data_IF_512011086217
#
_entry.id   IF_512011086217
#
_cell.length_a   1.000
_cell.length_b   1.000
_cell.length_c   1.000
_cell.angle_alpha   90.00
_cell.angle_beta   90.00
_cell.angle_gamma   90.00
#
_symmetry.space_group_name_H-M   'P 1'
#
loop_
_entity.id
_entity.type
_entity.pdbx_description
1 polymer ?
#
# COMPACT_ATOMS: atom_id res chain seq x y z
N UNK A 1 -23.97 -44.70 21.85
CA UNK A 1 -24.48 -43.26 22.16
C UNK A 1 -24.03 -42.17 22.30
N UNK A 2 -23.42 -41.88 21.58
CA UNK A 2 -22.34 -40.34 21.53
C UNK A 2 -22.98 -38.93 21.58
N UNK A 3 -22.15 -38.86 22.78
CA UNK A 3 -22.74 -37.53 23.23
C UNK A 3 -22.06 -35.88 22.75
N UNK A 4 -23.03 -35.38 22.30
CA UNK A 4 -22.13 -34.25 21.60
C UNK A 4 -22.07 -32.31 22.37
N UNK A 5 -21.57 -31.94 23.04
CA UNK A 5 -21.18 -31.03 24.00
C UNK A 5 -21.94 -29.64 22.76
N UNK A 6 -22.95 -29.15 23.08
CA UNK A 6 -23.20 -28.22 22.00
C UNK A 6 -23.36 -26.80 23.01
N UNK A 7 -22.18 -26.45 23.80
CA UNK A 7 -21.64 -25.06 24.79
C UNK A 7 -20.98 -24.63 23.73
N UNK A 8 -21.42 -23.12 23.90
CA UNK A 8 -20.66 -21.85 23.58
C UNK A 8 -19.26 -22.07 23.94
N UNK A 9 -18.39 -22.66 23.16
CA UNK A 9 -16.89 -22.57 23.45
C UNK A 9 -16.28 -20.93 23.58
N UNK A 10 -15.32 -20.57 24.71
CA UNK A 10 -15.35 -19.80 25.40
C UNK A 10 -14.39 -18.94 23.94
N UNK A 11 -14.57 -18.00 23.95
CA UNK A 11 -14.12 -17.04 22.88
C UNK A 11 -12.80 -16.56 23.12
N UNK A 12 -11.64 -16.96 22.43
CA UNK A 12 -10.73 -16.58 22.57
C UNK A 12 -10.64 -15.60 23.09
N UNK A 13 -9.42 -15.06 23.60
CA UNK A 13 -9.11 -13.74 24.36
C UNK A 13 -8.37 -12.70 23.60
N UNK A 14 -9.23 -11.98 22.72
CA UNK A 14 -8.62 -11.10 21.60
C UNK A 14 -7.95 -9.51 22.75
N UNK A 15 -6.41 -9.52 22.51
CA UNK A 15 -6.33 -8.31 22.61
C UNK A 15 -6.62 -7.37 22.31
N UNK A 16 -6.62 -6.49 23.00
CA UNK A 16 -7.68 -5.04 22.67
C UNK A 16 -7.64 -4.65 21.57
N UNK A 17 -6.55 -4.00 21.07
CA UNK A 17 -6.19 -3.84 19.68
C UNK A 17 -6.28 -4.62 18.60
N UNK A 18 -6.29 -5.87 18.37
CA UNK A 18 -6.98 -7.08 17.97
C UNK A 18 -8.53 -7.00 17.72
N UNK A 19 -9.33 -6.28 18.33
CA UNK A 19 -10.34 -6.30 18.41
C UNK A 19 -11.43 -5.42 17.28
N UNK A 20 -11.97 -6.12 16.52
CA UNK A 20 -13.02 -5.72 14.96
C UNK A 20 -13.20 -4.10 14.88
N UNK A 21 -13.56 -3.45 16.28
CA UNK A 21 -14.01 -2.12 15.71
C UNK A 21 -12.86 -1.30 15.79
N UNK A 22 -11.59 -1.34 16.49
CA UNK A 22 -10.18 -0.92 15.99
C UNK A 22 -9.82 -1.04 14.64
N UNK A 23 -9.80 -2.37 14.54
CA UNK A 23 -9.23 -2.59 13.08
C UNK A 23 -10.09 -2.23 12.19
N UNK A 24 -11.42 -2.13 12.22
CA UNK A 24 -12.24 -1.42 11.32
C UNK A 24 -11.53 0.15 11.03
N UNK A 25 -11.46 0.63 12.14
CA UNK A 25 -11.38 2.22 12.32
C UNK A 25 -9.83 2.29 12.01
N UNK A 26 -8.80 1.33 12.16
CA UNK A 26 -7.39 1.34 11.46
C UNK A 26 -7.28 1.21 9.88
N UNK A 27 -8.34 0.13 9.09
CA UNK A 27 -8.64 0.41 7.90
C UNK A 27 -9.45 1.18 7.42
N UNK A 28 -10.35 1.94 7.81
CA UNK A 28 -10.77 3.19 7.41
C UNK A 28 -9.81 4.21 7.20
N UNK A 29 -8.99 4.63 8.07
CA UNK A 29 -8.21 5.76 8.16
C UNK A 29 -7.50 5.39 7.26
N UNK A 30 -6.53 3.70 7.09
CA UNK A 30 -6.07 3.71 5.78
C UNK A 30 -6.12 3.64 4.29
N UNK A 31 -7.27 3.30 4.45
CA UNK A 31 -8.40 3.36 2.88
C UNK A 31 -8.37 5.04 2.73
N UNK A 32 -9.21 5.78 4.04
CA UNK A 32 -9.59 7.05 3.09
C UNK A 32 -8.28 7.93 2.36
N UNK A 33 -6.84 7.60 3.04
CA UNK A 33 -5.85 8.24 2.46
C UNK A 33 -5.45 7.20 2.00
N UNK A 34 -5.16 6.65 0.92
CA UNK A 34 -4.31 5.36 0.28
C UNK A 34 -3.11 6.18 -0.25
N UNK A 35 -2.25 5.31 0.25
CA UNK A 35 -0.87 5.97 -0.53
C UNK A 35 -0.32 7.19 0.62
N UNK A 36 0.88 7.63 0.42
CA UNK A 36 1.73 8.15 0.91
C UNK A 36 1.85 9.29 0.39
N UNK A 37 1.66 10.33 0.93
CA UNK A 37 1.64 11.65 0.68
C UNK A 37 2.93 12.28 -0.26
N UNK A 38 2.30 12.90 -1.47
CA UNK A 38 3.55 13.49 -1.78
C UNK A 38 4.54 14.34 -1.49
N UNK A 39 4.72 15.44 -0.63
CA UNK A 39 5.38 16.20 0.21
C UNK A 39 5.68 15.71 1.62
N UNK A 40 5.67 14.27 1.67
CA UNK A 40 6.49 13.17 2.58
C UNK A 40 8.03 12.33 1.83
N UNK A 41 7.17 12.68 -0.01
CA UNK A 41 8.01 11.39 -0.60
C UNK A 41 9.13 12.40 -1.44
N UNK A 42 8.89 13.99 -1.62
CA UNK A 42 9.58 14.72 -1.99
C UNK A 42 9.83 15.83 -0.94
N UNK A 43 10.73 15.53 -0.12
CA UNK A 43 10.81 16.46 1.26
C UNK A 43 12.38 16.68 1.02
N UNK A 44 13.25 17.99 1.30
CA UNK A 44 14.13 18.34 1.76
C UNK A 44 14.76 18.93 0.48
N UNK A 45 16.25 19.32 0.65
CA UNK A 45 16.79 20.16 -0.76
C UNK A 45 17.38 18.89 -1.97
N UNK A 46 17.60 17.91 -1.63
CA UNK A 46 17.48 16.90 -2.41
C UNK A 46 15.87 16.28 -3.37
N UNK A 47 14.82 16.89 -3.05
CA UNK A 47 13.56 16.22 -3.37
C UNK A 47 13.85 15.74 -5.35
N UNK A 48 14.55 17.09 -5.96
CA UNK A 48 14.62 16.60 -7.61
C UNK A 48 15.62 15.38 -7.59
N UNK A 49 16.09 14.91 -6.75
CA UNK A 49 16.88 13.56 -6.98
C UNK A 49 16.26 12.33 -6.78
N UNK A 50 14.91 12.59 -6.19
CA UNK A 50 13.84 11.70 -6.03
C UNK A 50 13.00 11.25 -6.89
N UNK A 51 12.84 9.54 -6.78
CA UNK A 51 11.48 9.23 -7.76
C UNK A 51 11.04 8.68 -7.30
N UNK A 52 10.07 8.53 -7.43
CA UNK A 52 8.53 7.31 -6.64
C UNK A 52 8.40 6.37 -8.10
N UNK A 53 8.22 4.96 -7.59
CA UNK A 53 7.73 4.43 -8.46
C UNK A 53 6.66 3.23 -8.02
N UNK A 54 5.88 3.28 -8.55
CA UNK A 54 3.97 2.43 -8.57
C UNK A 54 3.90 1.66 -9.66
N UNK A 55 2.82 0.77 -9.21
CA UNK A 55 2.81 0.03 -10.62
C UNK A 55 1.45 0.73 -11.43
N UNK A 56 1.47 0.76 -12.57
CA UNK A 56 0.63 1.14 -13.50
C UNK A 56 -0.87 0.25 -13.45
N UNK A 57 -2.10 1.23 -12.72
CA UNK A 57 -3.36 1.00 -12.52
C UNK A 57 -4.13 0.17 -13.48
N UNK A 58 -3.71 0.72 -14.99
CA UNK A 58 -4.09 -0.10 -16.34
C UNK A 58 -2.91 -1.16 -16.66
N UNK A 59 -1.97 -1.58 -16.16
CA UNK A 59 -1.06 -2.86 -16.59
C UNK A 59 -0.46 -2.68 -15.85
N UNK A 60 -0.27 -3.62 -14.94
CA UNK A 60 0.31 -4.19 -13.43
C UNK A 60 2.19 -4.75 -13.97
N UNK A 61 1.89 -4.87 -15.13
CA UNK A 61 3.19 -5.28 -15.69
C UNK A 61 4.12 -3.63 -15.76
N UNK A 62 3.64 -2.82 -15.69
CA UNK A 62 4.50 -1.46 -15.69
C UNK A 62 4.50 -0.97 -14.31
N UNK A 63 5.39 0.06 -14.14
CA UNK A 63 5.40 1.14 -13.67
C UNK A 63 5.72 2.03 -14.05
N UNK A 64 4.81 3.36 -13.60
CA UNK A 64 4.90 4.48 -13.44
C UNK A 64 5.97 5.13 -12.06
N UNK A 65 6.93 5.80 -13.13
CA UNK A 65 8.42 6.31 -12.14
C UNK A 65 7.43 8.57 -12.35
N UNK A 66 7.64 8.56 -10.82
CA UNK A 66 7.40 9.78 -10.73
C UNK A 66 7.99 10.88 -10.20
N UNK A 67 8.33 12.02 -10.46
CA UNK A 67 9.57 12.97 -10.23
C UNK A 67 9.30 14.14 -9.27
N UNK A 68 9.66 14.58 -8.59
CA UNK A 68 9.39 15.65 -7.82
C UNK A 68 8.69 17.11 -8.50
N UNK A 69 8.83 17.25 -9.79
CA UNK A 69 7.98 18.12 -10.63
C UNK A 69 6.40 17.33 -10.56
N UNK A 70 6.31 16.32 -11.00
CA UNK A 70 5.37 15.83 -10.91
C UNK A 70 5.06 15.19 -12.60
N UNK A 71 6.23 15.03 -12.88
CA UNK A 71 6.65 14.31 -14.43
C UNK A 71 6.38 13.14 -14.14
N UNK A 72 5.60 12.26 -14.99
CA UNK A 72 5.23 11.09 -15.02
C UNK A 72 5.56 10.51 -15.89
N UNK A 73 6.37 9.30 -15.83
CA UNK A 73 6.89 8.66 -16.64
C UNK A 73 6.87 6.69 -16.39
N UNK A 74 5.90 6.09 -17.39
CA UNK A 74 5.44 4.58 -17.75
C UNK A 74 6.46 3.95 -18.28
N UNK A 75 7.16 2.62 -17.69
CA UNK A 75 8.16 2.27 -18.12
C UNK A 75 8.06 0.81 -17.20
N UNK A 76 9.57 -0.12 -17.47
CA UNK A 76 9.54 -1.71 -17.06
C UNK A 76 10.64 -1.35 -15.99
N UNK A 77 10.99 -2.06 -15.30
CA UNK A 77 12.02 -2.37 -14.06
C UNK A 77 12.54 -3.98 -14.83
N UNK A 78 13.89 -3.57 -15.42
CA UNK A 78 14.25 -4.64 -16.09
C UNK A 78 15.80 -4.50 -15.50
N UNK A 79 16.12 -5.22 -14.97
CA UNK A 79 17.81 -6.04 -14.09
C UNK A 79 17.90 -5.13 -13.32
N UNK A 80 16.91 -5.00 -12.32
CA UNK A 80 16.75 -3.52 -11.35
C UNK A 80 16.64 -2.22 -11.73
N UNK A 81 17.04 -2.08 -13.03
CA UNK A 81 16.71 -0.58 -13.75
C UNK A 81 15.33 -0.28 -14.28
N UNK A 82 15.24 1.09 -14.05
CA UNK A 82 13.71 1.45 -14.81
C UNK A 82 14.69 1.81 -16.32
N UNK A 83 13.49 1.66 -17.26
CA UNK A 83 13.81 1.65 -18.83
C UNK A 83 12.26 2.11 -19.06
N UNK A 84 12.30 3.56 -19.43
CA UNK A 84 10.77 4.12 -20.46
C UNK A 84 10.34 3.18 -21.30
N UNK A 85 9.35 3.24 -21.72
CA UNK A 85 8.57 2.72 -22.33
C UNK A 85 8.26 3.70 -23.69
N UNK A 86 9.07 3.90 -24.63
CA UNK A 86 9.12 4.85 -25.60
C UNK A 86 7.25 5.38 -25.74
N UNK A 87 6.81 5.91 -26.34
CA UNK A 87 5.53 6.15 -26.29
C UNK A 87 5.54 6.12 -27.62
#
# INVERSE_FOLDING_TARGET
>A
MTLIKTGRTARPAVRPEDNTTVLLKKAARALNKPGIDRSVVFHGPNAARIFAYYADPQDPTRVVREAADGTKVIGSLVEGKFRASKA
#
